data_IF_804913697092
#
_entry.id   IF_804913697092
#
_cell.length_a   1.000
_cell.length_b   1.000
_cell.length_c   1.000
_cell.angle_alpha   90.00
_cell.angle_beta   90.00
_cell.angle_gamma   90.00
#
_symmetry.space_group_name_H-M   'P 1'
#
loop_
_entity.id
_entity.type
_entity.pdbx_description
1 polymer ?
#
# COMPACT_ATOMS: atom_id res chain seq x y z
N UNK A 1 4.73 -16.11 -29.01
CA UNK A 1 5.55 -15.64 -27.99
C UNK A 1 4.47 -15.12 -26.66
N UNK A 2 4.26 -15.84 -25.90
CA UNK A 2 2.87 -15.31 -25.13
C UNK A 2 3.50 -13.99 -24.53
N UNK A 3 2.84 -13.27 -24.10
CA UNK A 3 3.03 -11.47 -23.98
C UNK A 3 3.31 -12.18 -22.44
N UNK A 4 4.04 -11.56 -21.68
CA UNK A 4 4.48 -11.35 -20.60
C UNK A 4 3.52 -10.53 -19.70
N UNK A 5 2.42 -9.90 -20.41
CA UNK A 5 1.51 -9.00 -19.30
C UNK A 5 0.32 -10.15 -19.28
N UNK A 6 0.19 -10.80 -19.90
CA UNK A 6 -1.03 -12.23 -20.43
C UNK A 6 -0.67 -13.23 -19.20
N UNK A 7 0.51 -13.20 -18.89
CA UNK A 7 1.06 -14.59 -18.07
C UNK A 7 0.76 -13.98 -17.03
N UNK A 8 1.17 -12.68 -16.55
CA UNK A 8 1.04 -12.01 -15.22
C UNK A 8 -0.33 -11.99 -14.94
N UNK A 9 -1.53 -11.30 -15.85
CA UNK A 9 -2.70 -11.30 -14.97
C UNK A 9 -3.46 -12.58 -14.74
N UNK A 10 -2.94 -13.77 -15.70
CA UNK A 10 -3.31 -14.78 -15.28
C UNK A 10 -2.85 -15.88 -14.42
N UNK A 11 -1.62 -15.29 -13.68
CA UNK A 11 -1.33 -16.17 -12.26
C UNK A 11 -1.69 -14.83 -11.05
N UNK A 12 -2.55 -15.05 -10.13
CA UNK A 12 -2.77 -13.98 -9.14
C UNK A 12 -1.28 -13.91 -8.20
N UNK A 13 -0.40 -15.03 -8.16
CA UNK A 13 0.55 -15.01 -7.65
C UNK A 13 1.64 -14.12 -8.14
N UNK A 14 0.95 -13.81 -9.25
CA UNK A 14 2.06 -12.70 -10.28
C UNK A 14 1.58 -11.39 -9.76
N UNK A 15 0.51 -11.25 -9.24
CA UNK A 15 0.06 -9.90 -8.79
C UNK A 15 0.93 -9.12 -8.22
N UNK A 16 1.05 -7.71 -8.07
CA UNK A 16 1.29 -7.09 -7.43
C UNK A 16 1.37 -7.33 -6.09
N UNK A 17 2.18 -7.49 -5.04
CA UNK A 17 2.09 -8.10 -3.51
C UNK A 17 3.15 -7.60 -2.65
N UNK A 18 2.86 -7.05 -1.34
CA UNK A 18 3.54 -6.61 -0.87
C UNK A 18 5.36 -7.81 -0.68
N UNK A 19 6.46 -7.09 -0.80
CA UNK A 19 7.89 -7.52 -0.53
C UNK A 19 7.84 -8.17 0.95
N UNK A 20 8.09 -9.80 1.36
CA UNK A 20 7.65 -9.96 2.47
C UNK A 20 6.49 -10.03 3.18
N UNK A 21 5.36 -10.53 2.96
CA UNK A 21 4.08 -10.24 3.34
C UNK A 21 4.24 -10.34 4.81
N UNK A 22 4.62 -11.83 4.92
CA UNK A 22 5.47 -12.72 6.50
C UNK A 22 5.65 -12.22 7.45
N UNK A 23 6.66 -11.12 7.00
CA UNK A 23 7.44 -10.07 8.36
C UNK A 23 6.56 -9.13 8.21
N UNK A 24 5.80 -8.43 7.52
CA UNK A 24 4.75 -7.07 8.06
C UNK A 24 3.60 -7.87 9.16
N UNK A 25 3.36 -9.40 8.60
CA UNK A 25 2.39 -9.35 9.79
C UNK A 25 2.95 -9.39 11.60
N UNK A 26 4.30 -10.35 11.25
CA UNK A 26 5.48 -10.52 12.42
C UNK A 26 5.76 -9.11 12.90
N UNK A 27 5.75 -7.84 12.00
CA UNK A 27 6.45 -6.75 12.70
C UNK A 27 4.84 -5.69 13.17
N UNK A 28 4.00 -6.33 12.74
CA UNK A 28 2.59 -5.43 13.15
C UNK A 28 2.73 -6.26 14.86
N UNK A 29 2.77 -7.31 14.83
CA UNK A 29 2.69 -8.06 15.96
C UNK A 29 3.56 -7.55 16.85
N UNK A 30 4.88 -7.23 16.76
CA UNK A 30 6.55 -6.76 16.98
C UNK A 30 5.71 -5.75 17.83
N UNK A 31 5.35 -4.58 16.47
CA UNK A 31 4.87 -3.37 16.90
C UNK A 31 3.74 -2.99 17.92
N UNK A 32 3.05 -3.71 17.84
CA UNK A 32 1.64 -4.11 18.91
C UNK A 32 2.18 -4.16 20.22
N UNK A 33 3.15 -5.80 20.49
CA UNK A 33 3.48 -5.95 21.73
C UNK A 33 4.51 -5.26 22.05
N UNK A 34 5.13 -4.34 21.68
CA UNK A 34 5.95 -3.19 21.89
C UNK A 34 5.20 -2.20 22.93
N UNK A 35 4.10 -1.66 22.04
CA UNK A 35 3.30 -0.44 22.17
C UNK A 35 2.64 -0.58 23.72
N UNK A 36 1.75 -1.94 23.49
CA UNK A 36 1.75 -2.27 24.89
C UNK A 36 2.11 -2.60 26.69
N UNK A 37 3.67 -2.54 25.92
CA UNK A 37 4.63 -2.03 27.47
C UNK A 37 4.54 -1.10 27.49
N UNK A 38 3.73 0.01 27.38
CA UNK A 38 3.41 1.41 27.78
C UNK A 38 4.46 2.29 28.30
N UNK A 39 5.92 1.91 27.47
CA UNK A 39 6.79 2.40 28.00
C UNK A 39 7.32 3.93 26.59
N UNK A 40 7.85 4.92 27.00
CA UNK A 40 8.57 5.72 26.32
C UNK A 40 8.93 5.21 25.15
N UNK A 41 9.73 3.80 25.42
CA UNK A 41 10.84 3.69 24.41
C UNK A 41 9.78 2.57 23.41
N UNK A 42 9.11 1.66 23.42
CA UNK A 42 8.12 1.40 23.56
C UNK A 42 7.03 1.96 22.41
N UNK A 43 6.50 3.23 23.28
CA UNK A 43 5.57 3.76 21.87
C UNK A 43 6.57 4.18 20.55
N UNK A 44 7.66 4.88 20.66
CA UNK A 44 8.74 5.54 19.86
C UNK A 44 9.12 4.41 18.92
N UNK A 45 9.31 3.13 19.58
CA UNK A 45 9.78 1.74 18.62
C UNK A 45 8.62 1.48 18.00
N UNK A 46 7.48 1.24 18.28
CA UNK A 46 5.65 0.77 17.79
C UNK A 46 5.96 1.90 16.60
N UNK A 47 5.26 3.74 16.93
CA UNK A 47 5.37 4.15 15.78
C UNK A 47 6.72 4.42 14.86
N UNK A 48 7.62 4.01 14.40
CA UNK A 48 8.51 3.75 13.71
C UNK A 48 8.29 1.96 13.25
N UNK A 49 8.16 1.16 13.50
CA UNK A 49 7.66 0.28 13.15
C UNK A 49 6.30 0.47 11.87
N UNK A 50 5.11 0.90 12.90
CA UNK A 50 4.10 1.16 12.00
C UNK A 50 4.46 1.93 10.41
N UNK A 51 5.17 3.07 10.86
CA UNK A 51 5.31 4.05 9.83
C UNK A 51 6.34 3.08 8.33
N UNK A 52 7.42 2.05 8.65
CA UNK A 52 7.74 1.18 7.92
C UNK A 52 6.23 0.29 7.15
N UNK A 53 5.28 -0.28 7.72
CA UNK A 53 4.14 -0.81 7.54
C UNK A 53 3.84 0.25 6.51
N UNK A 54 3.11 1.34 6.89
CA UNK A 54 2.26 2.17 6.17
C UNK A 54 3.43 2.46 4.65
N UNK A 55 4.66 2.60 4.49
CA UNK A 55 5.78 3.27 3.40
C UNK A 55 5.38 1.98 2.56
N UNK A 56 5.54 0.46 3.42
CA UNK A 56 5.40 -0.47 2.22
C UNK A 56 4.06 -0.49 1.72
N UNK A 57 3.31 -0.50 1.97
CA UNK A 57 1.61 -0.60 1.87
C UNK A 57 1.19 0.29 0.73
N UNK A 58 1.85 1.56 1.07
CA UNK A 58 1.85 2.83 0.21
C UNK A 58 2.59 2.32 -1.07
N UNK A 59 3.89 2.21 -1.55
CA UNK A 59 4.51 1.14 -2.66
C UNK A 59 3.95 -0.13 -3.20
N UNK A 60 3.44 -0.63 -2.61
CA UNK A 60 2.37 -1.70 -3.20
C UNK A 60 1.07 -1.21 -3.61
N UNK A 61 0.60 -0.26 -3.30
CA UNK A 61 -0.56 0.67 -4.29
C UNK A 61 -0.02 1.46 -5.05
N UNK A 62 0.94 2.01 -5.42
CA UNK A 62 1.73 2.32 -6.04
C UNK A 62 2.08 1.09 -7.66
N UNK A 63 2.36 -0.19 -6.85
CA UNK A 63 2.58 -1.23 -8.07
C UNK A 63 0.95 -1.48 -8.57
N UNK A 64 0.30 -1.79 -7.78
CA UNK A 64 -1.05 -1.90 -8.17
C UNK A 64 -1.77 -1.06 -9.17
N UNK A 65 -1.61 0.57 -8.86
CA UNK A 65 -1.80 1.58 -9.64
C UNK A 65 -1.10 1.47 -11.56
N UNK A 66 0.35 0.87 -11.32
CA UNK A 66 1.04 0.70 -12.28
C UNK A 66 0.79 -0.39 -13.40
N UNK A 67 0.16 -1.72 -12.75
CA UNK A 67 -0.12 -2.75 -13.12
C UNK A 67 -1.61 -2.62 -13.59
N UNK A 68 -1.98 -2.00 -13.05
CA UNK A 68 -4.09 -1.55 -13.60
C UNK A 68 -3.57 -0.64 -14.64
N UNK A 69 -3.20 0.14 -14.69
CA UNK A 69 -2.48 0.94 -16.03
C UNK A 69 -2.38 -0.22 -17.33
N UNK A 70 -1.15 -0.66 -16.73
CA UNK A 70 -0.69 -1.61 -17.86
C UNK A 70 -1.84 -2.47 -18.72
N UNK A 71 -2.34 -3.14 -17.69
CA UNK A 71 -4.33 -3.86 -18.30
C UNK A 71 -4.42 -3.45 -18.88
N UNK A 72 -4.93 -1.71 -18.71
CA UNK A 72 -5.70 -0.94 -19.59
C UNK A 72 -5.49 -0.40 -20.81
N UNK A 73 -4.02 -0.47 -21.15
CA UNK A 73 -3.30 0.11 -22.60
C UNK A 73 -2.76 -1.01 -23.12
N UNK A 74 -2.88 -2.09 -22.90
CA UNK A 74 -2.17 -3.26 -23.75
C UNK A 74 -3.23 -3.14 -24.73
N UNK A 75 -2.49 -3.12 -25.65
CA UNK A 75 -1.16 -4.27 -26.18
C UNK A 75 0.01 -2.94 -26.07
N UNK A 76 -0.25 -1.74 -25.94
CA UNK A 76 0.93 -0.63 -25.46
C UNK A 76 1.41 -0.86 -24.37
N UNK A 77 2.88 -0.03 -24.24
CA UNK A 77 3.86 -0.53 -22.59
C UNK A 77 3.21 0.85 -21.97
N UNK A 78 3.01 0.23 -20.91
CA UNK A 78 3.58 1.58 -19.67
C UNK A 78 4.91 1.45 -19.26
N UNK A 79 5.59 2.66 -19.87
CA UNK A 79 7.06 2.64 -19.26
C UNK A 79 7.13 3.30 -17.69
N UNK A 80 6.41 3.45 -16.58
CA UNK A 80 6.51 3.98 -15.29
C UNK A 80 7.54 3.23 -14.34
N UNK A 81 8.29 3.17 -13.34
CA UNK A 81 9.09 3.02 -12.33
C UNK A 81 9.32 3.68 -11.17
N UNK A 82 8.56 2.68 -10.31
CA UNK A 82 8.30 3.72 -8.51
C UNK A 82 9.93 3.68 -8.71
N UNK A 83 10.28 4.94 -8.12
CA UNK A 83 11.83 5.03 -7.51
C UNK A 83 11.51 4.79 -6.26
N UNK A 84 12.44 3.61 -5.81
CA UNK A 84 12.94 3.32 -4.31
C UNK A 84 13.67 4.41 -3.54
N UNK A 85 14.01 4.21 -2.43
CA UNK A 85 14.54 5.01 -1.41
C UNK A 85 14.19 6.55 -1.37
N UNK A 86 12.59 6.84 -1.66
CA UNK A 86 12.19 8.10 -1.28
C UNK A 86 11.81 7.71 0.18
N UNK A 87 11.33 9.27 1.01
CA UNK A 87 10.52 9.39 2.08
C UNK A 87 9.11 9.24 1.61
N UNK A 88 9.05 8.67 2.81
CA UNK A 88 6.97 8.60 2.89
C UNK A 88 6.06 9.48 2.35
N UNK A 89 6.60 10.56 2.49
CA UNK A 89 6.09 11.72 2.05
C UNK A 89 5.87 12.36 -0.28
N UNK A 90 7.13 11.87 0.08
CA UNK A 90 7.34 11.29 -1.73
C UNK A 90 6.34 10.38 -2.36
N UNK A 91 6.06 9.40 -1.61
CA UNK A 91 5.46 8.14 -2.24
C UNK A 91 3.90 8.50 -1.91
N UNK A 92 3.88 9.50 -1.43
CA UNK A 92 2.33 10.03 -0.99
C UNK A 92 1.87 10.44 -2.02
N UNK A 93 2.72 11.82 -2.70
CA UNK A 93 2.62 12.40 -3.40
C UNK A 93 2.56 11.58 -5.26
N UNK A 94 3.27 10.65 -4.83
CA UNK A 94 3.00 9.93 -6.13
C UNK A 94 1.96 9.45 -6.21
N UNK A 95 1.44 8.87 -5.37
CA UNK A 95 -0.03 7.98 -4.98
C UNK A 95 -1.10 9.11 -5.55
N UNK A 96 -0.88 10.17 -4.91
CA UNK A 96 -2.19 11.10 -5.26
C UNK A 96 -2.10 11.56 -6.74
N UNK A 97 -1.03 11.37 -7.43
CA UNK A 97 -0.87 11.49 -8.93
C UNK A 97 -1.49 10.61 -9.69
N UNK A 98 -1.42 9.21 -9.34
CA UNK A 98 -2.27 7.97 -9.77
C UNK A 98 -3.67 8.08 -10.07
N UNK A 99 -4.26 6.95 -10.81
CA UNK A 99 -5.52 6.55 -10.90
C UNK A 99 -6.27 6.92 -9.41
N UNK A 100 -7.81 7.44 -10.04
CA UNK A 100 -8.50 7.59 -8.70
C UNK A 100 -9.17 6.09 -8.58
N UNK A 101 -9.51 5.83 -7.14
CA UNK A 101 -10.04 4.41 -6.82
C UNK A 101 -10.95 4.99 -5.24
N UNK A 102 -11.61 4.01 -4.56
CA UNK A 102 -12.60 4.06 -3.64
C UNK A 102 -11.50 4.28 -2.35
N UNK A 103 -11.65 4.69 -1.98
CA UNK A 103 -11.04 5.32 -0.46
C UNK A 103 -9.53 5.87 -0.74
N UNK A 104 -9.11 5.80 -1.45
CA UNK A 104 -7.80 6.50 -1.92
C UNK A 104 -7.59 7.82 -1.25
N UNK A 105 -8.66 8.85 -1.01
CA UNK A 105 -8.43 10.09 -0.71
C UNK A 105 -7.93 10.29 1.28
N UNK A 106 -8.98 9.47 1.53
CA UNK A 106 -9.17 9.01 3.08
C UNK A 106 -8.01 8.76 3.67
N UNK A 107 -7.32 7.40 2.55
CA UNK A 107 -6.09 6.69 2.91
C UNK A 107 -5.05 7.67 2.87
N UNK A 108 -4.87 8.22 1.84
CA UNK A 108 -3.91 9.48 1.94
C UNK A 108 -3.89 10.41 2.62
N UNK A 109 -4.85 10.85 3.30
CA UNK A 109 -5.20 12.10 4.50
C UNK A 109 -4.61 11.03 5.68
N UNK A 110 -5.04 9.82 5.50
CA UNK A 110 -4.36 9.14 7.03
C UNK A 110 -3.04 9.05 7.50
N UNK A 111 -2.26 8.47 6.45
CA UNK A 111 -1.46 8.43 5.66
C UNK A 111 -0.24 9.52 6.50
N UNK A 112 -1.16 10.54 6.09
CA UNK A 112 -0.93 12.08 6.16
C UNK A 112 -0.64 12.57 7.44
N UNK A 113 -1.47 12.37 8.15
CA UNK A 113 -1.94 12.37 9.34
C UNK A 113 -0.58 11.57 10.36
N UNK A 114 -0.77 10.18 10.02
CA UNK A 114 0.27 9.73 10.47
C UNK A 114 1.58 10.08 10.47
N UNK A 115 1.91 10.71 9.40
CA UNK A 115 2.94 11.05 9.39
C UNK A 115 3.23 12.17 9.85
N UNK A 116 2.91 13.30 10.08
CA UNK A 116 2.83 14.52 11.01
C UNK A 116 2.75 14.02 12.34
N UNK A 117 2.53 12.71 13.48
CA UNK A 117 2.46 12.35 14.26
C UNK A 117 3.74 11.93 14.37
N UNK A 118 4.11 11.28 13.41
CA UNK A 118 5.83 10.27 13.28
C UNK A 118 7.10 11.59 13.83
N UNK A 119 6.91 12.62 13.08
CA UNK A 119 7.64 13.67 12.86
C UNK A 119 7.48 14.56 14.21
N UNK A 120 6.64 14.53 14.97
CA UNK A 120 5.85 15.08 15.88
C UNK A 120 6.34 14.72 17.01
N UNK A 121 6.41 13.33 17.45
CA UNK A 121 6.97 12.52 18.09
C UNK A 121 8.46 12.50 17.99
N UNK A 122 9.25 12.36 16.92
CA UNK A 122 10.51 12.06 16.76
C UNK A 122 11.46 14.02 17.09
N UNK A 123 11.00 14.77 16.51
CA UNK A 123 11.36 16.16 16.97
C UNK A 123 10.59 16.38 18.43
N UNK A 124 9.82 15.82 19.19
CA UNK A 124 9.49 16.29 20.66
C UNK A 124 10.68 15.72 21.54
N UNK A 125 10.94 14.08 21.31
CA UNK A 125 12.55 13.63 22.04
C UNK A 125 13.29 15.11 21.92
N UNK A 126 14.08 15.66 20.77
CA UNK A 126 14.59 16.37 21.26
C UNK A 126 14.51 17.84 21.62
N UNK A 127 13.38 17.98 21.95
CA UNK A 127 12.50 19.74 22.25
C UNK A 127 12.53 19.27 23.84
N UNK A 128 12.88 18.40 24.82
CA UNK A 128 12.33 18.21 26.00
C UNK A 128 10.97 19.01 26.56
N UNK A 129 9.95 18.18 25.33
CA UNK A 129 8.57 18.48 25.82
C UNK A 129 8.05 17.22 26.50
N UNK A 130 7.09 17.57 27.37
CA UNK A 130 6.66 16.45 28.86
C UNK A 130 6.03 15.20 27.78
N UNK A 131 6.78 13.96 28.98
CA UNK A 131 6.83 12.38 28.04
C UNK A 131 5.12 12.19 27.85
N UNK A 132 4.35 12.88 28.73
CA UNK A 132 2.91 12.85 28.75
C UNK A 132 2.28 12.85 27.39
N UNK A 133 2.78 14.39 26.80
CA UNK A 133 2.55 14.72 25.39
C UNK A 133 2.78 13.44 24.18
N UNK A 134 4.00 12.83 24.57
CA UNK A 134 4.35 11.81 23.71
C UNK A 134 3.70 10.63 23.67
N UNK A 135 3.55 10.32 24.77
CA UNK A 135 2.24 9.14 24.99
C UNK A 135 1.17 9.29 24.07
N UNK A 136 0.33 10.60 24.65
CA UNK A 136 -0.67 10.55 23.92
C UNK A 136 -1.08 11.15 21.65
N UNK A 137 0.51 11.43 21.89
CA UNK A 137 0.64 11.51 20.60
C UNK A 137 0.81 10.05 19.70
N UNK A 138 1.02 9.13 20.65
CA UNK A 138 1.74 7.70 20.00
C UNK A 138 0.20 6.96 20.36
N UNK A 139 -0.44 7.07 21.13
CA UNK A 139 -1.85 6.25 21.13
C UNK A 139 -2.94 6.86 19.73
N UNK A 140 -2.69 8.07 19.42
CA UNK A 140 -3.77 8.67 18.55
C UNK A 140 -2.49 8.28 16.99
N UNK A 141 -1.06 7.80 17.43
CA UNK A 141 -0.45 7.23 16.09
C UNK A 141 -0.94 5.92 15.90
N UNK A 142 -1.42 5.21 17.06
CA UNK A 142 -1.88 3.76 16.97
C UNK A 142 -3.08 3.69 16.18
N UNK A 143 -3.97 4.54 16.54
CA UNK A 143 -5.59 4.75 16.43
C UNK A 143 -5.49 4.82 14.71
N UNK A 144 -5.16 6.12 14.38
CA UNK A 144 -4.52 6.23 12.77
C UNK A 144 -3.87 5.37 11.98
N UNK A 145 -3.21 4.29 12.40
CA UNK A 145 -2.34 3.55 11.80
C UNK A 145 -3.15 2.06 11.71
N UNK A 146 -4.17 1.66 12.59
CA UNK A 146 -5.05 1.00 12.70
C UNK A 146 -6.42 0.93 11.19
N UNK A 147 -6.30 2.67 11.29
CA UNK A 147 -7.69 2.85 10.37
C UNK A 147 -6.96 2.96 8.80
N UNK A 148 -5.57 3.08 8.96
CA UNK A 148 -4.95 3.07 7.56
C UNK A 148 -4.71 1.92 7.57
N UNK A 149 -4.50 0.83 7.98
CA UNK A 149 -4.60 -0.60 7.75
C UNK A 149 -5.71 -1.12 7.28
N UNK A 150 -7.31 -1.07 8.04
CA UNK A 150 -8.11 -1.30 7.42
C UNK A 150 -8.60 -0.70 5.93
N UNK A 151 -8.46 0.69 5.74
CA UNK A 151 -8.51 1.38 4.12
C UNK A 151 -7.57 0.53 3.47
N UNK A 152 -6.42 -0.14 3.75
CA UNK A 152 -5.92 -0.54 2.72
C UNK A 152 -5.86 -2.08 2.47
N UNK A 153 -7.12 -2.66 3.36
CA UNK A 153 -7.38 -3.55 2.90
C UNK A 153 -8.41 -4.16 1.78
N UNK A 154 -9.32 -3.01 2.31
CA UNK A 154 -10.64 -2.79 1.28
C UNK A 154 -9.83 -2.19 0.10
N UNK A 155 -9.31 -1.45 -0.27
CA UNK A 155 -8.79 -0.91 -1.62
C UNK A 155 -7.86 -2.40 -2.38
N UNK A 156 -7.12 -3.40 -1.13
CA UNK A 156 -6.64 -4.16 -2.03
C UNK A 156 -8.00 -5.24 -2.42
N UNK A 157 -8.71 -5.45 -2.24
CA UNK A 157 -10.04 -6.13 -2.65
C UNK A 157 -10.36 -5.89 -3.82
N UNK A 158 -10.95 -4.00 -3.89
CA UNK A 158 -11.10 -3.58 -5.03
C UNK A 158 -9.76 -3.79 -6.08
N UNK A 159 -8.84 -3.13 -5.76
CA UNK A 159 -7.85 -4.61 -7.04
C UNK A 159 -7.80 -5.22 -7.39
N UNK A 160 -7.68 -6.65 -6.43
CA UNK A 160 -8.08 -7.81 -6.59
C UNK A 160 -9.27 -8.00 -7.78
N UNK A 161 -10.71 -7.17 -7.42
CA UNK A 161 -11.36 -7.74 -7.97
C UNK A 161 -11.32 -7.13 -9.55
N UNK A 162 -10.60 -6.11 -9.92
CA UNK A 162 -10.45 -5.28 -10.80
C UNK A 162 -9.66 -6.39 -11.89
N UNK A 163 -8.24 -6.63 -11.49
CA UNK A 163 -7.55 -7.59 -11.64
C UNK A 163 -7.92 -8.85 -12.41
N UNK A 164 -9.44 -9.58 -11.28
CA UNK A 164 -10.03 -10.53 -11.92
C UNK A 164 -11.22 -10.02 -13.20
N UNK A 165 -11.62 -9.18 -13.02
CA UNK A 165 -12.46 -8.71 -14.57
C UNK A 165 -11.36 -8.54 -15.48
N UNK A 166 -10.13 -7.71 -15.48
CA UNK A 166 -9.14 -7.72 -16.50
C UNK A 166 -8.99 -9.20 -16.91
N UNK A 167 -8.67 -10.42 -16.07
CA UNK A 167 -8.25 -11.82 -16.56
C UNK A 167 -10.29 -12.10 -17.18
N UNK A 168 -11.01 -12.11 -16.90
CA UNK A 168 -12.04 -12.34 -17.29
C UNK A 168 -12.23 -12.12 -18.99
N UNK A 169 -11.99 -10.51 -19.46
CA UNK A 169 -12.27 -10.09 -20.24
C UNK A 169 -11.54 -10.62 -21.67
N UNK A 170 -10.07 -10.95 -21.34
CA UNK A 170 -9.19 -11.51 -21.77
C UNK A 170 -9.37 -13.03 -22.39
N UNK A 171 -10.53 -13.74 -21.68
CA UNK A 171 -10.75 -15.16 -21.83
C UNK A 171 -11.75 -14.95 -23.32
N UNK A 172 -12.64 -13.47 -23.17
CA UNK A 172 -13.62 -13.27 -24.04
C UNK A 172 -13.37 -13.24 -25.59
N UNK A 173 -12.24 -12.55 -25.83
CA UNK A 173 -11.18 -12.24 -26.79
C UNK A 173 -10.53 -13.59 -27.70
N UNK A 174 -10.27 -14.15 -26.37
CA UNK A 174 -9.50 -15.88 -26.87
C UNK A 174 -10.25 -16.77 -27.65
N UNK A 175 -11.57 -16.61 -26.71
CA UNK A 175 -12.79 -17.72 -27.05
C UNK A 175 -13.42 -17.15 -28.47
N UNK A 176 -13.58 -16.03 -28.46
CA UNK A 176 -14.44 -15.41 -29.71
C UNK A 176 -13.68 -15.48 -30.95
N UNK A 177 -12.29 -15.57 -30.89
CA UNK A 177 -11.65 -15.61 -32.41
C UNK A 177 -11.27 -17.38 -32.09
N UNK A 178 -11.48 -18.07 -31.38
CA UNK A 178 -11.28 -19.55 -32.13
C UNK A 178 -12.68 -19.99 -32.41
N UNK A 179 -13.62 -19.52 -31.84
CA UNK A 179 -15.13 -19.42 -32.92
C UNK A 179 -15.17 -18.96 -34.35
N UNK A 180 -14.96 -17.67 -34.66
CA UNK A 180 -14.86 -17.20 -36.07
C UNK A 180 -13.58 -17.78 -37.41
N UNK A 181 -13.01 -18.77 -36.77
CA UNK A 181 -12.15 -19.79 -37.62
C UNK A 181 -13.03 -21.09 -38.55
N UNK A 182 -14.15 -21.00 -37.89
CA UNK A 182 -14.88 -22.43 -38.26
C UNK A 182 -16.11 -21.84 -38.93
N UNK A 183 -15.88 -21.34 -39.71
CA UNK A 183 -17.43 -20.93 -41.02
C UNK A 183 -16.82 -20.54 -42.57
#
# INVERSE_FOLDING_TARGET
MEDEIVKRIMDSSQWPCIENSDQLEVLNEIADSTFNTETFEGYISAILIYHQIIESMIIHLLEDCCFFIQLSVYPLEYKHKIEKDKMMGAYIKELKSTLEFENKQLFISKCMEFNKIRNNIVHGITKKRDLSDINENAKNGKIIFNIVFELYDDIQDWFRVCFKDFKKDIFIDIVGDETDETE
#
